data_IF_920342306058
#
_entry.id   IF_920342306058
#
_cell.length_a   1.000
_cell.length_b   1.000
_cell.length_c   1.000
_cell.angle_alpha   90.00
_cell.angle_beta   90.00
_cell.angle_gamma   90.00
#
_symmetry.space_group_name_H-M   'P 1'
#
loop_
_entity.id
_entity.type
_entity.pdbx_description
1 polymer ?
#
# COMPACT_ATOMS: atom_id res chain seq x y z
N UNK A 1 17.26 -38.07 -3.74
CA UNK A 1 16.73 -37.17 -4.89
C UNK A 1 15.18 -36.65 -5.43
N UNK A 2 14.29 -37.52 -5.77
CA UNK A 2 13.13 -37.98 -5.67
C UNK A 2 12.27 -37.46 -4.47
N UNK A 3 12.49 -38.19 -3.29
CA UNK A 3 11.92 -37.74 -1.76
C UNK A 3 11.62 -36.29 -1.59
N UNK A 4 13.36 -35.69 -1.72
CA UNK A 4 13.51 -34.09 -1.11
C UNK A 4 12.71 -33.42 -2.18
N UNK A 5 11.97 -33.80 -4.01
CA UNK A 5 11.49 -32.95 -4.75
C UNK A 5 10.21 -33.07 -4.28
N UNK A 6 9.73 -34.39 -4.02
CA UNK A 6 8.29 -34.23 -3.29
C UNK A 6 7.92 -33.52 -2.18
N UNK A 7 8.55 -34.03 -0.98
CA UNK A 7 8.37 -33.11 0.25
C UNK A 7 8.30 -31.56 -0.21
N UNK A 8 9.67 -31.01 -0.82
CA UNK A 8 9.41 -29.66 -1.16
C UNK A 8 7.89 -29.01 -2.09
N UNK A 9 7.96 -29.66 -3.15
CA UNK A 9 6.54 -29.82 -3.88
C UNK A 9 5.31 -29.92 -3.06
N UNK A 10 5.30 -30.71 -2.12
CA UNK A 10 3.90 -30.33 -0.77
C UNK A 10 3.70 -28.93 0.17
N UNK A 11 5.47 -28.94 0.45
CA UNK A 11 5.90 -27.56 1.40
C UNK A 11 4.91 -26.32 0.42
N UNK A 12 5.78 -26.26 -0.80
CA UNK A 12 5.09 -24.71 -1.66
C UNK A 12 3.68 -25.34 -1.55
N UNK A 13 2.92 -26.34 -2.22
CA UNK A 13 1.65 -26.40 -2.16
C UNK A 13 1.22 -25.37 -1.13
N UNK A 14 0.95 -25.72 0.37
CA UNK A 14 0.88 -25.30 1.26
C UNK A 14 0.83 -24.02 1.63
N UNK A 15 2.00 -23.98 0.92
CA UNK A 15 2.29 -22.25 1.23
C UNK A 15 1.24 -20.91 0.57
N UNK A 16 1.43 -21.52 -1.00
CA UNK A 16 0.66 -20.45 -1.67
C UNK A 16 -0.70 -20.88 -1.12
N UNK A 17 -1.34 -21.88 -0.84
CA UNK A 17 -2.70 -22.21 -0.34
C UNK A 17 -2.81 -21.33 0.90
N UNK A 18 -1.87 -21.10 1.70
CA UNK A 18 -2.15 -20.37 3.03
C UNK A 18 -2.06 -19.10 2.45
N UNK A 19 -1.27 -18.45 1.83
CA UNK A 19 -1.05 -16.62 0.93
C UNK A 19 -2.47 -16.79 0.29
N UNK A 20 -2.96 -17.56 -0.34
CA UNK A 20 -4.25 -17.59 -0.93
C UNK A 20 -5.45 -17.05 0.29
N UNK A 21 -5.78 -17.74 0.78
CA UNK A 21 -6.76 -18.12 2.53
C UNK A 21 -6.19 -16.81 2.90
N UNK A 22 -5.03 -16.00 3.16
CA UNK A 22 -4.99 -14.63 3.82
C UNK A 22 -5.47 -13.62 2.63
N UNK A 23 -4.89 -13.49 1.36
CA UNK A 23 -5.21 -12.54 0.50
C UNK A 23 -6.75 -12.47 0.65
N UNK A 24 -7.42 -13.64 -0.11
CA UNK A 24 -8.94 -13.77 -0.11
C UNK A 24 -9.32 -12.88 1.35
N UNK A 25 -9.31 -13.60 2.76
CA UNK A 25 -9.53 -12.87 4.28
C UNK A 25 -9.69 -11.68 4.09
N UNK A 26 -8.59 -10.86 3.82
CA UNK A 26 -9.13 -9.00 3.74
C UNK A 26 -10.20 -8.92 2.66
N UNK A 27 -10.76 -9.50 2.12
CA UNK A 27 -12.05 -8.78 0.63
C UNK A 27 -12.99 -8.75 2.19
N UNK A 28 -12.95 -9.55 3.07
CA UNK A 28 -14.08 -9.56 3.74
C UNK A 28 -14.08 -8.20 5.00
N UNK A 29 -12.74 -7.75 4.99
CA UNK A 29 -12.45 -6.91 6.19
C UNK A 29 -13.45 -5.15 5.78
N UNK A 30 -14.60 -4.98 6.65
CA UNK A 30 -14.89 -3.22 6.42
C UNK A 30 -14.51 -2.79 7.38
N UNK A 31 -14.87 -1.24 7.23
CA UNK A 31 -14.67 -0.23 8.56
C UNK A 31 -16.03 0.01 9.14
N UNK A 32 -16.06 0.37 10.45
CA UNK A 32 -17.42 0.95 11.15
C UNK A 32 -17.57 2.24 10.84
N UNK A 33 -18.95 2.60 10.90
CA UNK A 33 -19.21 4.19 11.01
C UNK A 33 -17.97 4.75 11.57
N UNK A 34 -17.78 4.78 12.79
CA UNK A 34 -16.71 5.74 13.34
C UNK A 34 -15.30 5.74 12.74
N UNK A 35 -14.87 5.26 11.47
CA UNK A 35 -13.86 5.44 10.47
C UNK A 35 -14.47 6.84 10.05
N UNK A 36 -15.65 6.86 9.26
CA UNK A 36 -16.02 7.49 8.65
C UNK A 36 -15.51 9.52 8.29
N UNK A 37 -15.11 9.85 8.99
CA UNK A 37 -14.56 11.00 9.41
C UNK A 37 -13.50 11.06 8.57
N UNK A 38 -12.08 9.83 8.33
CA UNK A 38 -10.98 10.06 7.77
C UNK A 38 -11.05 8.47 6.65
N UNK A 39 -12.51 8.10 6.19
CA UNK A 39 -12.22 6.78 5.62
C UNK A 39 -11.50 6.54 4.79
N UNK A 40 -11.49 7.50 3.64
CA UNK A 40 -10.68 7.32 2.48
C UNK A 40 -9.25 6.84 3.34
N UNK A 41 -8.42 7.60 4.14
CA UNK A 41 -7.27 7.34 4.66
C UNK A 41 -7.22 5.78 5.39
N UNK A 42 -8.50 5.61 6.09
CA UNK A 42 -8.18 4.29 6.72
C UNK A 42 -8.51 3.12 5.62
N UNK A 43 -9.12 3.21 4.72
CA UNK A 43 -9.69 2.14 3.92
C UNK A 43 -8.07 2.38 3.04
N UNK A 44 -7.22 3.15 2.75
CA UNK A 44 -6.10 3.55 2.37
C UNK A 44 -5.15 2.13 3.18
N UNK A 45 -5.12 2.43 4.12
CA UNK A 45 -4.36 1.67 4.91
C UNK A 45 -4.32 0.33 5.26
N UNK A 46 -5.35 -0.44 5.11
CA UNK A 46 -5.98 -1.96 4.44
C UNK A 46 -5.57 -2.08 3.30
N UNK A 47 -5.97 -1.40 2.26
CA UNK A 47 -5.57 -1.81 0.55
C UNK A 47 -3.96 -1.83 0.69
N UNK A 48 -3.23 -1.07 0.91
CA UNK A 48 -2.10 -0.89 0.78
C UNK A 48 -1.23 -2.15 1.84
N UNK A 49 -1.62 -2.80 3.01
CA UNK A 49 -0.91 -3.79 3.62
C UNK A 49 -1.20 -4.86 2.48
N UNK A 50 -2.91 -4.65 1.75
CA UNK A 50 -3.10 -5.92 1.27
C UNK A 50 -2.10 -5.94 0.12
N UNK A 51 -1.71 -4.72 -0.33
CA UNK A 51 -1.16 -4.67 -1.73
C UNK A 51 0.19 -5.25 -1.69
N UNK A 52 0.80 -4.98 -0.44
CA UNK A 52 2.36 -5.44 -0.16
C UNK A 52 2.54 -6.91 0.09
N UNK A 53 1.34 -7.46 0.61
CA UNK A 53 1.70 -9.00 0.84
C UNK A 53 0.85 -9.89 -0.78
N UNK A 54 0.17 -9.35 -1.35
CA UNK A 54 -0.26 -9.78 -2.50
C UNK A 54 1.09 -9.58 -3.53
N UNK A 55 1.92 -8.19 -3.67
CA UNK A 55 3.18 -8.33 -4.20
C UNK A 55 4.08 -9.49 -4.06
N UNK A 56 4.49 -9.58 -2.38
CA UNK A 56 5.11 -10.53 -1.77
C UNK A 56 4.55 -11.73 -2.82
N UNK A 57 3.76 -12.30 -2.80
CA UNK A 57 3.09 -13.40 -3.38
C UNK A 57 3.34 -13.75 -4.77
N UNK A 58 3.32 -12.42 -5.14
CA UNK A 58 3.55 -12.72 -6.96
C UNK A 58 5.07 -12.23 -7.66
N UNK A 59 5.82 -12.16 -6.33
CA UNK A 59 7.42 -12.57 -6.69
C UNK A 59 7.68 -13.55 -6.78
N UNK A 60 6.90 -14.55 -5.46
CA UNK A 60 7.18 -15.73 -5.80
C UNK A 60 6.66 -16.69 -6.40
N UNK A 61 5.99 -16.26 -7.48
CA UNK A 61 4.78 -16.87 -8.13
C UNK A 61 3.68 -17.45 -7.37
N UNK A 62 3.45 -16.90 -6.40
CA UNK A 62 2.72 -18.17 -5.25
C UNK A 62 1.19 -18.11 -5.68
N UNK A 63 0.62 -16.86 -7.03
CA UNK A 63 -0.05 -16.45 -7.46
C UNK A 63 -0.81 -17.59 -8.69
N UNK A 64 0.13 -18.18 -8.88
CA UNK A 64 -0.51 -19.21 -10.10
C UNK A 64 -1.45 -19.65 -9.60
N UNK A 65 -1.95 -20.53 -10.57
CA UNK A 65 -2.70 -21.82 -10.19
C UNK A 65 -2.65 -22.71 -9.94
N UNK A 66 -2.85 -23.97 -8.61
CA UNK A 66 -2.07 -25.16 -7.79
C UNK A 66 -2.10 -25.68 -9.28
N UNK A 67 -2.62 -26.07 -10.44
CA UNK A 67 -2.63 -27.06 -10.97
C UNK A 67 -0.85 -26.65 -12.06
N UNK A 68 -0.66 -25.54 -11.84
CA UNK A 68 0.41 -24.90 -12.94
C UNK A 68 1.49 -24.97 -12.29
N UNK A 69 1.95 -25.28 -10.79
CA UNK A 69 2.86 -24.96 -9.68
C UNK A 69 3.89 -25.80 -9.97
N UNK A 70 4.62 -26.25 -11.35
CA UNK A 70 5.51 -27.33 -10.93
C UNK A 70 6.47 -27.43 -10.19
N UNK A 71 6.98 -26.25 -9.92
CA UNK A 71 8.11 -26.04 -8.56
C UNK A 71 8.10 -24.81 -7.99
N UNK A 72 8.14 -24.44 -6.54
CA UNK A 72 9.06 -22.85 -6.83
C UNK A 72 9.76 -22.92 -7.62
N UNK A 73 10.20 -21.50 -7.90
CA UNK A 73 11.64 -21.14 -8.53
C UNK A 73 12.51 -22.13 -7.21
N UNK A 74 13.26 -22.59 -7.44
CA UNK A 74 13.96 -24.21 -6.62
C UNK A 74 14.79 -22.91 -5.68
N UNK A 75 15.55 -22.19 -6.17
CA UNK A 75 16.50 -20.88 -6.21
C UNK A 75 16.39 -20.04 -4.84
N UNK A 76 15.15 -20.25 -4.27
CA UNK A 76 14.51 -19.02 -3.62
C UNK A 76 14.77 -19.08 -2.24
N UNK A 77 14.24 -20.64 -1.33
CA UNK A 77 14.61 -20.52 -0.06
C UNK A 77 14.99 -21.51 0.65
N UNK A 78 15.36 -22.08 1.76
CA UNK A 78 15.95 -23.11 2.59
C UNK A 78 14.67 -23.68 2.56
N UNK A 79 14.68 -25.14 2.68
CA UNK A 79 12.95 -25.31 3.32
C UNK A 79 13.06 -24.90 5.17
N UNK A 80 13.85 -24.43 5.87
CA UNK A 80 13.23 -23.81 7.27
C UNK A 80 12.71 -22.16 6.74
N UNK A 81 12.98 -21.53 5.45
CA UNK A 81 12.47 -20.49 4.97
C UNK A 81 11.06 -20.32 4.86
N UNK A 82 10.59 -21.40 4.13
CA UNK A 82 9.34 -22.33 3.69
C UNK A 82 8.24 -22.36 4.78
N UNK A 83 9.09 -22.75 5.74
CA UNK A 83 8.40 -23.19 7.39
C UNK A 83 7.63 -22.03 8.19
N UNK A 84 8.75 -20.90 8.10
CA UNK A 84 9.29 -19.91 8.65
C UNK A 84 7.72 -19.19 8.04
N UNK A 85 7.60 -19.25 6.97
CA UNK A 85 6.83 -18.30 6.05
C UNK A 85 5.61 -18.84 6.35
N UNK A 86 5.22 -20.15 6.33
CA UNK A 86 4.03 -20.64 6.88
C UNK A 86 3.59 -20.14 7.71
N UNK A 87 4.45 -20.35 8.77
CA UNK A 87 3.91 -19.94 10.31
C UNK A 87 3.82 -18.41 10.50
N UNK A 88 4.55 -17.97 9.85
CA UNK A 88 4.06 -16.06 9.30
C UNK A 88 3.03 -15.59 9.21
N UNK A 89 2.68 -16.45 7.92
CA UNK A 89 1.09 -16.43 7.03
C UNK A 89 -0.09 -17.35 8.39
N UNK A 90 0.26 -17.93 8.86
CA UNK A 90 -0.80 -18.55 9.88
C UNK A 90 -0.74 -17.71 10.74
N UNK A 91 -0.17 -16.83 11.43
CA UNK A 91 0.13 -15.63 12.59
C UNK A 91 -0.76 -14.35 12.02
N UNK A 92 -1.30 -14.54 10.73
CA UNK A 92 -2.12 -13.38 10.44
C UNK A 92 -3.16 -14.04 9.70
N UNK A 93 -3.75 -15.18 9.56
CA UNK A 93 -4.91 -15.57 9.59
C UNK A 93 -5.48 -15.78 11.07
N UNK A 94 -4.20 -16.25 12.24
CA UNK A 94 -4.73 -15.93 13.63
C UNK A 94 -5.39 -14.42 13.94
N UNK A 95 -4.18 -13.64 13.47
CA UNK A 95 -5.02 -12.03 13.91
C UNK A 95 -6.18 -11.86 13.19
N UNK A 96 -6.71 -12.09 11.93
CA UNK A 96 -7.66 -11.71 11.13
C UNK A 96 -8.72 -12.58 11.96
N UNK A 97 -8.52 -13.59 12.66
CA UNK A 97 -9.78 -14.44 12.94
C UNK A 97 -10.24 -13.94 14.58
N UNK A 98 -9.27 -12.98 15.41
CA UNK A 98 -9.24 -12.20 16.33
C UNK A 98 -10.41 -11.26 16.05
N UNK A 99 -9.90 -10.38 15.24
CA UNK A 99 -10.92 -9.18 14.78
C UNK A 99 -12.08 -9.74 14.30
N UNK A 100 -11.96 -10.67 13.64
CA UNK A 100 -13.74 -11.20 13.36
C UNK A 100 -14.58 -11.66 14.40
N UNK A 101 -13.58 -12.35 15.26
CA UNK A 101 -14.13 -12.70 16.60
C UNK A 101 -15.06 -11.84 17.38
N UNK A 102 -14.26 -10.74 17.49
CA UNK A 102 -14.33 -9.28 18.46
C UNK A 102 -15.77 -8.62 17.89
N UNK A 103 -15.43 -8.87 16.20
CA UNK A 103 -16.64 -8.38 15.29
C UNK A 103 -18.02 -8.64 15.63
N UNK A 104 -17.74 -10.60 15.88
CA UNK A 104 -19.23 -11.10 15.90
C UNK A 104 -19.33 -10.47 17.39
N UNK A 105 -18.59 -10.81 18.35
CA UNK A 105 -19.28 -10.09 20.03
C UNK A 105 -19.65 -8.57 20.08
N UNK A 106 -19.37 -7.68 19.23
CA UNK A 106 -19.75 -6.34 19.05
C UNK A 106 -21.03 -6.64 18.36
N UNK A 107 -21.08 -7.64 17.15
CA UNK A 107 -22.51 -7.65 16.53
C UNK A 107 -23.97 -7.92 17.53
N UNK A 108 -23.54 -9.07 18.00
CA UNK A 108 -24.11 -9.68 19.15
C UNK A 108 -24.59 -9.00 20.49
N UNK A 109 -24.06 -8.02 20.70
CA UNK A 109 -24.35 -7.27 21.67
C UNK A 109 -25.19 -5.53 21.42
N UNK A 110 -24.95 -5.06 20.20
CA UNK A 110 -25.18 -3.92 20.30
C UNK A 110 -26.56 -4.08 18.60
N UNK A 111 -26.44 -5.16 18.01
CA UNK A 111 -27.16 -5.38 16.83
C UNK A 111 -27.31 -4.19 15.83
N UNK A 112 -26.01 -3.56 15.16
CA UNK A 112 -25.47 -2.63 14.25
C UNK A 112 -26.14 -2.97 13.00
N UNK A 113 -26.83 -1.67 12.34
CA UNK A 113 -27.57 -1.70 11.06
C UNK A 113 -26.37 -1.83 10.26
N UNK A 114 -27.07 -1.97 8.58
CA UNK A 114 -26.42 -1.53 7.79
C UNK A 114 -25.48 -0.36 7.10
N UNK A 115 -26.11 0.40 7.58
CA UNK A 115 -25.58 1.92 7.43
C UNK A 115 -24.25 2.44 9.00
N UNK A 116 -24.07 1.19 9.88
CA UNK A 116 -22.54 1.08 10.81
C UNK A 116 -21.53 0.44 10.13
N UNK A 117 -21.56 0.06 8.79
CA UNK A 117 -20.43 -0.47 8.20
C UNK A 117 -19.98 0.57 7.11
N UNK A 118 -19.13 0.79 6.44
CA UNK A 118 -18.49 1.96 5.51
C UNK A 118 -18.47 1.03 3.86
N UNK A 119 -18.78 1.12 3.28
CA UNK A 119 -18.51 0.78 1.85
C UNK A 119 -17.32 1.01 0.97
N UNK A 120 -16.09 0.59 0.77
CA UNK A 120 -15.00 1.00 0.03
C UNK A 120 -15.47 1.29 -1.65
N UNK A 121 -16.60 0.47 -1.81
CA UNK A 121 -16.86 0.09 -3.29
C UNK A 121 -16.78 1.69 -3.72
N UNK A 122 -16.90 2.48 -3.28
CA UNK A 122 -16.97 3.90 -4.11
C UNK A 122 -15.62 4.92 -4.48
N UNK A 123 -14.61 4.32 -3.62
CA UNK A 123 -13.32 4.58 -3.29
C UNK A 123 -12.54 4.19 -4.64
N UNK A 124 -12.08 5.03 -5.48
CA UNK A 124 -11.42 5.23 -6.55
C UNK A 124 -10.07 4.44 -6.41
N UNK A 125 -9.34 4.53 -5.58
CA UNK A 125 -8.02 3.51 -5.31
C UNK A 125 -8.52 2.20 -4.78
N UNK A 126 -9.52 1.84 -3.92
CA UNK A 126 -9.69 0.83 -3.18
C UNK A 126 -10.15 0.08 -4.55
N UNK A 127 -10.68 0.33 -5.35
CA UNK A 127 -11.34 -0.26 -6.74
C UNK A 127 -10.00 -0.56 -7.89
N UNK A 128 -9.15 0.16 -7.79
CA UNK A 128 -7.93 0.49 -8.18
C UNK A 128 -6.73 -0.69 -7.57
N UNK A 129 -6.81 -0.78 -6.57
CA UNK A 129 -5.90 -1.43 -5.96
C UNK A 129 -6.35 -3.14 -5.73
N UNK A 130 -7.71 -3.42 -5.21
CA UNK A 130 -8.57 -4.41 -5.90
C UNK A 130 -8.48 -4.94 -7.12
N UNK A 131 -8.27 -3.88 -8.23
CA UNK A 131 -8.53 -5.32 -9.54
C UNK A 131 -7.02 -5.68 -9.75
N UNK A 132 -5.83 -4.89 -8.95
CA UNK A 132 -4.47 -5.51 -9.54
C UNK A 132 -4.69 -7.14 -8.98
N UNK A 133 -5.22 -6.64 -7.44
CA UNK A 133 -4.87 -7.94 -6.51
C UNK A 133 -5.31 -8.97 -7.35
N UNK A 134 -6.85 -8.69 -7.73
CA UNK A 134 -7.76 -9.98 -8.32
C UNK A 134 -7.22 -10.23 -9.87
N UNK A 135 -6.42 -9.29 -10.32
CA UNK A 135 -6.02 -9.86 -11.50
C UNK A 135 -4.47 -10.95 -11.19
N UNK A 136 -3.78 -10.76 -10.22
CA UNK A 136 -2.56 -11.57 -9.45
C UNK A 136 -3.38 -13.06 -8.56
N UNK A 137 -4.31 -12.82 -8.16
CA UNK A 137 -5.06 -14.04 -7.59
C UNK A 137 -5.87 -14.74 -8.76
N UNK A 138 -5.30 -15.62 -9.47
CA UNK A 138 -6.16 -16.82 -10.73
C UNK A 138 -6.67 -17.17 -10.08
N UNK A 139 -8.22 -16.56 -9.79
CA UNK A 139 -9.61 -16.85 -9.40
C UNK A 139 -9.62 -18.27 -8.64
N UNK A 140 -8.97 -18.16 -7.94
CA UNK A 140 -8.92 -19.13 -6.50
C UNK A 140 -10.27 -18.77 -5.56
N UNK A 141 -11.32 -19.46 -6.06
CA UNK A 141 -12.49 -19.15 -5.58
C UNK A 141 -12.37 -19.97 -4.05
N UNK A 142 -12.08 -19.52 -2.97
CA UNK A 142 -12.01 -19.83 -1.64
C UNK A 142 -13.39 -19.40 -1.33
N UNK A 143 -14.31 -20.66 -0.32
CA UNK A 143 -15.36 -20.72 0.13
C UNK A 143 -15.61 -18.47 0.48
N UNK A 144 -16.92 -18.41 0.50
CA UNK A 144 -17.56 -17.33 0.42
C UNK A 144 -17.41 -17.03 2.31
N UNK A 145 -17.00 -15.92 2.32
CA UNK A 145 -16.79 -15.64 4.18
C UNK A 145 -17.70 -14.90 4.26
N UNK A 146 -18.08 -14.39 5.12
CA UNK A 146 -18.62 -13.71 6.04
C UNK A 146 -18.58 -12.01 6.09
N UNK A 147 -18.48 -10.92 5.46
CA UNK A 147 -18.32 -9.69 5.82
C UNK A 147 -18.16 -9.48 6.93
N UNK A 148 -16.88 -8.47 7.69
CA UNK A 148 -16.91 -8.33 9.03
C UNK A 148 -16.25 -7.44 9.52
N UNK A 149 -16.95 -6.02 10.27
CA UNK A 149 -16.32 -4.71 10.54
C UNK A 149 -15.19 -4.82 11.71
N UNK A 150 -14.34 -3.56 11.56
CA UNK A 150 -13.38 -3.14 13.00
C UNK A 150 -14.44 -1.87 13.54
N UNK A 151 -14.15 -2.10 14.75
CA UNK A 151 -15.38 -1.24 15.42
C UNK A 151 -14.80 -0.36 16.78
N UNK A 152 -13.51 -1.01 17.24
CA UNK A 152 -12.67 -0.49 17.90
C UNK A 152 -11.75 0.39 17.07
N UNK A 153 -11.84 1.93 17.93
CA UNK A 153 -11.09 3.24 17.41
C UNK A 153 -9.16 3.20 16.62
N UNK A 154 -9.15 1.90 17.82
CA UNK A 154 -7.18 1.90 17.24
C UNK A 154 -7.11 0.19 16.11
N UNK A 155 -8.28 -0.20 16.54
CA UNK A 155 -7.86 -2.03 15.93
C UNK A 155 -7.68 -1.73 14.44
N UNK A 156 -8.12 -1.15 13.88
CA UNK A 156 -7.46 -0.75 12.26
C UNK A 156 -6.05 -0.69 12.56
N UNK A 157 -5.09 0.57 13.12
CA UNK A 157 -4.06 0.76 13.19
C UNK A 157 -3.03 -0.68 13.78
N UNK A 158 -3.83 -1.19 14.68
CA UNK A 158 -3.00 -2.14 15.36
C UNK A 158 -3.41 -3.95 14.44
N UNK A 159 -4.24 -3.77 13.74
CA UNK A 159 -3.92 -5.05 13.15
C UNK A 159 -3.59 -4.71 11.43
N UNK A 160 -3.54 -3.36 10.67
CA UNK A 160 -2.83 -3.61 9.82
C UNK A 160 -1.36 -3.36 10.31
N UNK A 161 -1.13 -2.76 11.16
CA UNK A 161 0.98 -2.42 11.97
C UNK A 161 1.15 -3.85 12.20
N UNK A 162 0.53 -5.05 12.66
CA UNK A 162 0.90 -6.24 12.93
C UNK A 162 0.78 -6.73 11.66
N UNK A 163 0.17 -6.88 10.82
CA UNK A 163 0.32 -7.48 9.59
C UNK A 163 1.66 -7.03 8.46
N UNK A 164 1.96 -5.49 8.41
CA UNK A 164 2.68 -4.64 7.74
C UNK A 164 4.45 -5.43 8.31
N UNK A 165 4.17 -5.63 9.89
CA UNK A 165 5.38 -6.19 10.27
C UNK A 165 5.73 -7.71 10.02
N UNK A 166 4.63 -8.68 9.73
CA UNK A 166 4.93 -9.65 9.56
C UNK A 166 4.58 -9.98 8.03
N UNK A 167 4.10 -9.03 7.32
CA UNK A 167 4.54 -8.81 5.56
C UNK A 167 6.14 -8.51 5.30
N UNK A 168 6.79 -8.03 6.41
CA UNK A 168 8.15 -7.13 6.43
C UNK A 168 9.39 -8.10 6.63
N UNK A 169 9.09 -9.28 7.50
CA UNK A 169 9.23 -10.50 7.97
C UNK A 169 9.26 -11.39 6.76
N UNK A 170 8.31 -11.89 6.05
CA UNK A 170 7.91 -12.90 5.13
C UNK A 170 9.35 -12.00 3.90
N UNK A 171 9.10 -10.63 3.56
CA UNK A 171 10.32 -10.09 2.85
C UNK A 171 11.66 -10.32 2.93
N UNK A 172 11.85 -10.35 4.06
CA UNK A 172 13.06 -10.46 4.92
C UNK A 172 13.84 -12.05 4.33
N UNK A 173 12.95 -13.18 4.75
CA UNK A 173 12.85 -14.20 4.36
C UNK A 173 13.61 -15.06 2.86
N UNK A 174 12.84 -13.86 2.31
CA UNK A 174 13.54 -14.12 0.21
C UNK A 174 13.95 -12.77 -0.33
N UNK A 175 15.11 -12.59 0.36
CA UNK A 175 16.03 -11.57 -0.54
C UNK A 175 16.34 -11.55 -1.77
N UNK A 176 16.39 -12.63 -2.59
CA UNK A 176 16.27 -13.18 -4.18
C UNK A 176 14.93 -12.67 -4.66
N UNK A 177 13.94 -12.27 -3.78
CA UNK A 177 12.83 -11.66 -4.38
C UNK A 177 12.29 -10.60 -4.29
N UNK A 178 13.26 -9.39 -3.87
CA UNK A 178 13.36 -8.30 -3.44
C UNK A 178 13.38 -7.43 -4.77
N UNK A 179 14.38 -7.42 -5.61
CA UNK A 179 14.53 -7.04 -6.90
C UNK A 179 12.67 -7.17 -7.84
N UNK A 180 12.38 -8.58 -7.77
CA UNK A 180 10.96 -8.12 -8.24
C UNK A 180 10.40 -7.22 -8.07
N UNK A 181 10.25 -7.50 -6.22
CA UNK A 181 9.22 -6.85 -5.47
C UNK A 181 9.34 -5.20 -5.89
N UNK A 182 10.15 -4.74 -6.34
CA UNK A 182 10.79 -3.18 -6.36
C UNK A 182 10.54 -2.81 -7.80
N UNK A 183 10.64 -3.74 -9.30
CA UNK A 183 9.66 -3.91 -10.10
C UNK A 183 8.24 -4.04 -10.34
N UNK A 184 7.78 -4.59 -9.42
CA UNK A 184 6.38 -4.76 -8.98
C UNK A 184 5.78 -3.27 -8.30
N UNK A 185 6.00 -2.77 -7.75
CA UNK A 185 6.25 -1.53 -6.70
C UNK A 185 6.01 -0.44 -7.69
N UNK A 186 6.94 -0.17 -8.97
CA UNK A 186 6.75 0.47 -9.91
C UNK A 186 5.25 0.89 -10.10
N UNK A 187 5.04 -0.52 -10.93
CA UNK A 187 4.21 -0.71 -12.16
C UNK A 187 2.71 -0.80 -11.26
N UNK A 188 2.56 -0.66 -9.99
CA UNK A 188 1.63 -0.81 -9.31
C UNK A 188 1.30 0.79 -8.88
N UNK A 189 2.60 1.53 -8.46
CA UNK A 189 2.39 3.03 -8.85
C UNK A 189 1.66 3.15 -10.22
N UNK A 190 2.22 3.24 -10.99
CA UNK A 190 1.79 3.35 -12.11
C UNK A 190 0.39 3.29 -12.46
N UNK A 191 -0.02 1.42 -12.37
CA UNK A 191 -1.62 1.16 -12.35
C UNK A 191 -2.45 2.39 -11.18
N UNK A 192 -1.83 2.26 -10.07
CA UNK A 192 -3.07 3.07 -8.94
C UNK A 192 -3.22 5.04 -8.72
N UNK A 193 -2.12 5.31 -9.86
CA UNK A 193 -1.63 6.47 -9.55
C UNK A 193 -3.18 6.94 -10.37
N UNK A 194 -3.66 8.14 -10.09
CA UNK A 194 -4.95 8.86 -10.62
C UNK A 194 -4.54 10.56 -10.49
N UNK A 195 -3.22 11.00 -10.06
CA UNK A 195 -3.06 12.13 -10.05
C UNK A 195 -2.08 12.58 -8.51
N UNK A 196 -1.87 13.93 -8.23
CA UNK A 196 -0.82 14.37 -7.50
C UNK A 196 -1.65 13.71 -5.73
N UNK A 197 -2.97 14.25 -5.54
CA UNK A 197 -3.85 14.00 -4.70
C UNK A 197 -3.50 12.12 -4.21
N UNK A 198 -4.38 11.55 -5.36
CA UNK A 198 -3.83 10.31 -4.62
C UNK A 198 -2.49 9.57 -4.55
N UNK A 199 -1.36 10.20 -5.02
CA UNK A 199 0.15 9.68 -4.88
C UNK A 199 0.40 10.54 -3.25
N UNK A 200 -0.06 11.60 -3.07
CA UNK A 200 -0.04 12.49 -1.69
C UNK A 200 -0.73 11.85 -0.62
N UNK A 201 -1.77 10.93 -0.69
CA UNK A 201 -2.16 10.01 0.03
C UNK A 201 -1.37 9.16 0.41
N UNK A 202 -1.25 8.16 -0.65
CA UNK A 202 -0.91 7.02 -1.08
C UNK A 202 0.78 6.78 -0.06
N UNK A 203 1.39 8.30 -0.53
CA UNK A 203 2.77 8.13 0.12
C UNK A 203 2.97 8.75 1.55
N UNK A 204 1.95 9.09 2.16
CA UNK A 204 1.95 9.50 3.52
C UNK A 204 1.65 8.26 4.27
N UNK A 205 0.75 7.31 3.39
CA UNK A 205 0.34 5.89 4.48
C UNK A 205 1.42 4.67 4.16
N UNK A 206 2.09 5.12 2.85
CA UNK A 206 2.98 3.80 2.45
C UNK A 206 4.53 3.75 3.68
N UNK A 207 4.45 5.09 3.98
CA UNK A 207 5.63 5.48 4.38
C UNK A 207 5.97 4.93 5.72
N UNK A 208 4.80 4.38 6.31
CA UNK A 208 4.88 3.62 7.34
C UNK A 208 4.34 2.13 7.47
N UNK A 209 3.91 1.63 6.49
CA UNK A 209 3.65 0.14 6.25
C UNK A 209 4.29 -0.86 4.75
N UNK A 210 5.23 0.31 3.86
CA UNK A 210 5.87 -0.49 2.70
C UNK A 210 6.87 0.37 2.45
N UNK A 211 8.18 0.40 2.88
CA UNK A 211 9.50 0.79 2.50
C UNK A 211 9.15 0.59 0.80
N UNK A 212 9.62 -0.22 0.21
CA UNK A 212 9.24 -0.29 -1.04
C UNK A 212 8.51 0.42 -2.19
N UNK A 213 7.30 0.22 -1.56
CA UNK A 213 6.25 1.31 -2.48
C UNK A 213 6.34 2.71 -2.09
N UNK A 214 6.80 3.08 -0.82
CA UNK A 214 7.16 4.16 -0.57
C UNK A 214 8.19 4.76 -1.22
N UNK A 215 9.29 3.96 -1.21
CA UNK A 215 10.18 4.86 -2.48
C UNK A 215 9.92 4.98 -3.49
N UNK A 216 8.70 3.84 -4.32
CA UNK A 216 8.76 3.41 -5.54
C UNK A 216 7.45 4.93 -5.77
N UNK A 217 6.57 4.96 -5.10
CA UNK A 217 5.42 6.43 -4.73
C UNK A 217 6.65 7.82 -4.95
N UNK A 218 7.12 7.79 -4.08
CA UNK A 218 8.25 8.74 -4.04
C UNK A 218 8.77 9.14 -5.23
N UNK A 219 9.72 8.34 -5.75
CA UNK A 219 10.50 8.20 -7.29
C UNK A 219 9.36 8.68 -8.45
N UNK A 220 8.18 8.22 -8.44
CA UNK A 220 7.52 8.87 -9.40
C UNK A 220 6.58 10.57 -8.92
N UNK A 221 6.42 10.70 -7.98
CA UNK A 221 6.41 12.26 -7.64
C UNK A 221 7.89 12.89 -7.59
N UNK A 222 8.88 12.57 -7.21
CA UNK A 222 9.79 12.84 -7.87
C UNK A 222 10.14 13.46 -9.42
N UNK A 223 10.01 12.49 -10.22
CA UNK A 223 9.78 12.19 -11.73
C UNK A 223 8.63 13.23 -12.21
N UNK A 224 8.02 13.67 -11.60
CA UNK A 224 6.78 14.29 -11.51
C UNK A 224 6.89 16.35 -11.39
N UNK A 225 8.38 16.23 -10.88
CA UNK A 225 8.19 17.73 -10.54
C UNK A 225 7.37 18.06 -9.52
N UNK A 226 7.19 19.43 -9.39
CA UNK A 226 6.14 20.11 -8.28
C UNK A 226 4.93 20.31 -8.60
N UNK A 227 3.94 20.69 -8.18
CA UNK A 227 2.78 20.20 -8.63
C UNK A 227 1.90 21.30 -7.69
N UNK A 228 1.04 22.03 -8.62
CA UNK A 228 0.63 23.38 -8.60
C UNK A 228 -1.20 23.20 -8.41
N UNK A 229 -2.08 23.07 -7.50
CA UNK A 229 -3.44 23.23 -7.51
C UNK A 229 -3.84 24.33 -7.02
N UNK A 230 -4.41 25.29 -8.14
CA UNK A 230 -5.83 26.78 -7.53
C UNK A 230 -4.85 27.42 -7.09
N UNK A 231 -3.46 27.83 -7.99
CA UNK A 231 -2.46 28.98 -7.21
C UNK A 231 -3.35 30.51 -7.64
N UNK A 232 -3.29 31.03 -6.40
CA UNK A 232 -3.88 32.46 -6.40
C UNK A 232 -2.97 33.50 -5.91
N UNK A 233 -3.11 34.88 -6.39
CA UNK A 233 -2.53 35.85 -6.19
C UNK A 233 -3.53 36.95 -6.30
N UNK A 234 -3.41 38.23 -5.12
CA UNK A 234 -4.34 38.92 -5.33
C UNK A 234 -3.94 40.51 -4.53
N UNK A 235 -4.83 41.03 -5.10
CA UNK A 235 -4.66 42.35 -4.16
C UNK A 235 -3.16 43.43 -4.37
N UNK A 236 -2.62 42.76 -5.88
CA UNK A 236 -0.74 43.40 -6.30
C UNK A 236 -0.17 42.97 -5.82
N UNK A 237 -0.58 41.17 -4.88
CA UNK A 237 0.79 40.46 -4.91
C UNK A 237 1.10 39.57 -5.86
N UNK A 238 2.29 39.20 -6.01
CA UNK A 238 2.75 38.27 -7.27
C UNK A 238 3.15 37.15 -6.56
N UNK A 239 3.29 35.90 -7.46
CA UNK A 239 3.57 34.26 -7.10
C UNK A 239 4.56 33.54 -7.99
N UNK A 240 5.78 33.50 -7.91
CA UNK A 240 6.32 31.91 -8.79
C UNK A 240 5.96 30.44 -8.07
N UNK A 241 5.70 29.91 -8.94
CA UNK A 241 5.49 28.59 -9.16
C UNK A 241 6.32 27.54 -9.69
N UNK A 242 6.94 26.87 -9.17
CA UNK A 242 8.78 26.15 -10.00
C UNK A 242 10.23 26.50 -9.02
N UNK A 243 10.91 25.80 -9.41
CA UNK A 243 12.43 26.04 -8.76
C UNK A 243 12.70 27.31 -9.41
N UNK A 244 14.10 28.07 -8.68
CA UNK A 244 14.69 28.88 -9.07
C UNK A 244 15.94 28.29 -9.59
N UNK A 245 16.65 28.61 -9.83
CA UNK A 245 17.84 28.58 -10.31
C UNK A 245 19.01 29.48 -10.66
N UNK A 246 19.67 29.86 -9.63
CA UNK A 246 20.94 31.05 -9.89
C UNK A 246 21.41 30.38 -11.03
N UNK A 247 22.33 31.33 -11.61
CA UNK A 247 22.88 31.44 -13.31
C UNK A 247 24.59 30.67 -12.52
N UNK A 248 24.83 30.97 -11.49
CA UNK A 248 25.99 30.29 -11.28
C UNK A 248 26.15 28.87 -10.30
N UNK A 249 25.08 28.55 -9.89
CA UNK A 249 24.49 26.93 -9.62
C UNK A 249 25.36 26.04 -10.69
N UNK A 250 25.84 25.42 -10.61
CA UNK A 250 26.37 24.24 -10.88
C UNK A 250 25.93 23.03 -10.12
N UNK A 251 25.62 22.31 -9.20
CA UNK A 251 25.23 21.52 -8.21
C UNK A 251 23.70 20.79 -8.98
N UNK A 252 23.15 19.15 -8.44
CA UNK A 252 22.38 18.66 -9.09
C UNK A 252 20.91 19.94 -8.67
N UNK A 253 20.32 20.08 -9.98
CA UNK A 253 19.27 20.16 -9.92
C UNK A 253 18.01 19.41 -9.54
N UNK A 254 16.87 19.76 -9.69
CA UNK A 254 15.50 18.45 -9.04
C UNK A 254 16.12 17.49 -7.93
N UNK A 255 14.89 16.62 -8.03
CA UNK A 255 15.07 15.54 -7.11
C UNK A 255 14.75 15.84 -5.36
N UNK A 256 14.26 17.05 -5.63
CA UNK A 256 12.75 17.40 -4.07
C UNK A 256 11.23 17.67 -5.34
N UNK A 257 10.34 17.22 -4.70
CA UNK A 257 9.12 17.85 -5.27
C UNK A 257 8.11 17.83 -4.31
N UNK A 258 7.00 18.57 -4.61
CA UNK A 258 6.44 19.57 -3.50
C UNK A 258 4.90 19.06 -4.30
N UNK A 259 3.97 19.11 -3.46
CA UNK A 259 2.24 19.75 -3.53
C UNK A 259 2.28 20.90 -3.40
N UNK A 260 1.59 21.80 -3.63
CA UNK A 260 1.01 22.91 -3.24
C UNK A 260 -0.92 22.95 -3.48
N UNK A 261 -1.12 22.80 -2.71
CA UNK A 261 -3.00 22.68 -2.85
C UNK A 261 -3.85 24.70 -2.77
N UNK A 262 -3.86 25.15 -3.08
CA UNK A 262 -4.22 26.72 -3.16
C UNK A 262 -3.28 27.32 -2.36
N UNK A 263 -2.08 27.81 -2.98
CA UNK A 263 -1.37 28.19 -2.40
C UNK A 263 -1.73 30.49 -2.82
N UNK A 264 -1.70 30.94 -1.38
CA UNK A 264 -2.44 31.93 -1.46
C UNK A 264 -1.43 33.06 -1.50
N UNK A 265 -0.87 34.23 -2.14
CA UNK A 265 -0.49 35.18 -2.33
C UNK A 265 -1.12 36.70 -2.03
N UNK A 266 -1.12 37.26 -1.50
CA UNK A 266 -2.13 38.45 -0.96
C UNK A 266 -1.30 39.70 -0.38
N UNK A 267 -1.83 40.62 -0.95
CA UNK A 267 -1.18 42.51 -0.32
C UNK A 267 -0.34 43.11 -1.53
N UNK A 268 -0.64 43.91 -1.29
CA UNK A 268 0.65 44.85 -2.21
C UNK A 268 2.18 45.09 -1.85
N UNK A 269 2.57 44.31 -3.40
CA UNK A 269 3.90 44.29 -2.83
C UNK A 269 4.99 42.72 -2.05
N UNK A 270 3.39 41.95 -2.08
CA UNK A 270 3.86 40.62 -1.78
C UNK A 270 4.30 40.00 -2.14
N UNK A 271 5.01 38.72 -2.58
CA UNK A 271 6.03 37.91 -2.98
C UNK A 271 5.86 36.87 -2.78
N UNK A 272 5.43 35.86 -3.41
CA UNK A 272 5.39 34.36 -3.32
C UNK A 272 5.82 33.80 -3.68
N UNK A 273 6.91 32.85 -3.28
CA UNK A 273 7.62 31.48 -4.09
C UNK A 273 7.59 30.33 -3.46
N UNK A 274 6.86 28.95 -4.80
CA UNK A 274 6.75 27.81 -4.17
C UNK A 274 7.51 27.35 -4.75
N UNK A 275 8.75 26.71 -4.59
CA UNK A 275 9.87 26.01 -4.96
C UNK A 275 11.15 25.71 -4.56
N UNK A 276 11.84 24.97 -5.06
CA UNK A 276 12.77 25.15 -4.33
C UNK A 276 14.53 26.48 -4.75
N UNK A 277 15.01 26.60 -4.20
CA UNK A 277 15.80 27.85 -4.48
C UNK A 277 17.44 26.83 -4.61
N UNK A 278 18.08 27.23 -5.34
CA UNK A 278 19.37 26.26 -6.24
C UNK A 278 20.42 27.38 -6.61
N UNK A 279 21.01 27.72 -5.26
CA UNK A 279 22.59 28.80 -5.30
C UNK A 279 21.92 30.28 -4.66
N UNK A 280 22.34 31.22 -5.29
CA UNK A 280 22.20 32.30 -5.01
C UNK A 280 22.01 33.14 -3.91
N UNK A 281 22.46 34.94 -3.78
CA UNK A 281 21.48 35.28 -2.18
C UNK A 281 20.41 35.85 -2.23
N UNK A 282 19.30 35.32 -1.79
CA UNK A 282 18.16 36.18 -1.54
C UNK A 282 18.17 37.68 -1.63
N UNK A 283 17.89 38.21 -2.94
CA UNK A 283 17.58 39.35 -2.68
C UNK A 283 16.14 40.19 -3.01
N UNK A 284 15.48 40.94 -2.04
CA UNK A 284 14.17 41.20 -1.40
C UNK A 284 14.08 42.19 -2.84
#
# INVERSE_FOLDING_TARGET
MAEAAVGLGISVFALSSLFNNVIDSYQYVRLGKQYARDFATNQTKLDLSRLQLSRWGEALHLDTPLTEIKSLPVTLASPDGIDQAQSTLGQILDLLEVYQNSSAKYAARNAPEPDDTLDPTGLPLHQRVHKLISQRQCQTSLKTKTAWALYGRDDLTRLVGDITELTSKLVELFPAAKARQLELARTEVNEIEEGIQSLSLVHGVAQYQDKIFFDAVKAAMLARGHTFSQPHARDGASQHNGDNVDQEYRGPTGGLSYVFDKPVAEGQGTYQHNGVNYGGTVYR
#
